data_IF_319886002120
#
_entry.id   IF_319886002120
#
_cell.length_a   1.000
_cell.length_b   1.000
_cell.length_c   1.000
_cell.angle_alpha   90.00
_cell.angle_beta   90.00
_cell.angle_gamma   90.00
#
_symmetry.space_group_name_H-M   'P 1'
#
loop_
_entity.id
_entity.type
_entity.pdbx_description
1 polymer ?
#
# COMPACT_ATOMS: atom_id res chain seq x y z
N UNK A 1 -28.31 27.64 30.85
CA UNK A 1 -27.99 26.33 31.29
C UNK A 1 -27.15 25.39 30.35
N UNK A 2 -26.31 24.90 30.89
CA UNK A 2 -25.11 23.80 31.15
C UNK A 2 -25.98 22.63 30.58
N UNK A 3 -25.98 22.96 29.32
CA UNK A 3 -26.55 20.43 29.35
C UNK A 3 -25.48 19.78 29.16
N UNK A 4 -25.66 19.05 29.86
CA UNK A 4 -25.28 18.24 30.24
C UNK A 4 -24.98 17.40 28.90
N UNK A 5 -24.00 17.32 28.24
CA UNK A 5 -23.70 16.39 26.70
C UNK A 5 -22.67 15.18 27.75
N UNK A 6 -23.91 14.29 28.28
CA UNK A 6 -23.79 12.71 28.36
C UNK A 6 -22.09 12.36 28.43
N UNK A 7 -21.42 12.61 29.91
CA UNK A 7 -20.53 12.16 30.13
C UNK A 7 -19.83 10.84 29.72
N UNK A 8 -21.06 9.84 29.67
CA UNK A 8 -20.85 8.39 29.31
C UNK A 8 -20.58 8.85 27.58
N UNK A 9 -21.48 9.55 26.68
CA UNK A 9 -20.51 9.73 25.23
C UNK A 9 -19.40 9.89 25.14
N UNK A 10 -18.76 11.37 25.44
CA UNK A 10 -17.56 11.08 25.56
C UNK A 10 -16.17 10.56 25.92
N UNK A 11 -16.66 9.63 26.98
CA UNK A 11 -16.10 8.49 27.80
C UNK A 11 -15.75 7.46 26.38
N UNK A 12 -16.72 7.37 25.98
CA UNK A 12 -16.96 6.01 24.74
C UNK A 12 -16.54 6.40 23.72
N UNK A 13 -15.93 7.71 22.71
CA UNK A 13 -15.25 7.87 22.01
C UNK A 13 -13.79 8.46 22.30
N UNK A 14 -13.19 8.59 23.80
CA UNK A 14 -12.14 8.21 23.98
C UNK A 14 -11.68 6.68 24.24
N UNK A 15 -12.60 6.06 24.80
CA UNK A 15 -12.31 4.49 24.93
C UNK A 15 -11.74 3.81 23.43
N UNK A 16 -12.81 4.14 22.73
CA UNK A 16 -13.01 3.97 21.35
C UNK A 16 -11.59 4.08 20.59
N UNK A 17 -11.32 5.06 21.00
CA UNK A 17 -10.23 5.91 20.07
C UNK A 17 -8.55 5.11 20.34
N UNK A 18 -8.54 4.88 22.07
CA UNK A 18 -7.54 4.06 23.01
C UNK A 18 -7.74 2.66 22.16
N UNK A 19 -8.84 1.81 22.20
CA UNK A 19 -9.15 0.72 21.61
C UNK A 19 -8.32 0.26 20.19
N UNK A 20 -8.67 1.45 19.40
CA UNK A 20 -8.42 1.30 17.97
C UNK A 20 -6.56 2.11 17.63
N UNK A 21 -6.11 2.67 18.58
CA UNK A 21 -4.33 2.66 18.96
C UNK A 21 -3.91 1.46 19.32
N UNK A 22 -4.14 0.61 20.15
CA UNK A 22 -4.09 -0.55 21.17
C UNK A 22 -3.97 -1.62 19.82
N UNK A 23 -4.74 -1.34 18.48
CA UNK A 23 -5.33 -2.62 17.69
C UNK A 23 -3.98 -2.22 16.52
N UNK A 24 -4.01 -0.92 16.54
CA UNK A 24 -2.86 -0.54 15.68
C UNK A 24 -1.77 -0.94 15.66
N UNK A 25 -1.09 -0.83 17.24
CA UNK A 25 0.08 -1.20 17.58
C UNK A 25 0.53 -2.38 18.15
N UNK A 26 -0.63 -3.47 18.17
CA UNK A 26 -0.64 -4.78 18.94
C UNK A 26 -0.78 -5.66 17.33
N UNK A 27 -1.00 -5.63 16.12
CA UNK A 27 -0.60 -5.84 14.96
C UNK A 27 0.58 -5.42 14.17
N UNK A 28 1.58 -4.82 15.11
CA UNK A 28 3.04 -5.00 14.41
C UNK A 28 3.62 -6.13 14.18
N UNK A 29 3.52 -6.71 13.57
CA UNK A 29 4.16 -8.01 13.00
C UNK A 29 5.57 -8.02 12.80
N UNK A 30 6.84 -8.10 13.16
CA UNK A 30 7.95 -7.77 12.54
C UNK A 30 7.93 -7.99 11.20
N UNK A 31 8.45 -6.96 10.46
CA UNK A 31 8.65 -7.17 9.16
C UNK A 31 10.01 -7.77 9.57
N UNK A 32 9.81 -9.38 8.84
CA UNK A 32 11.10 -9.91 7.98
C UNK A 32 11.52 -9.72 6.55
N UNK A 33 12.14 -8.69 6.85
CA UNK A 33 13.09 -7.72 5.61
C UNK A 33 14.09 -9.07 4.86
N UNK A 34 14.48 -9.64 5.68
CA UNK A 34 15.58 -10.38 4.85
C UNK A 34 15.58 -11.73 5.55
N UNK A 35 15.23 -13.04 5.45
CA UNK A 35 15.72 -14.26 6.31
C UNK A 35 16.94 -15.22 5.18
N UNK A 36 16.72 -15.03 4.10
CA UNK A 36 17.58 -16.00 3.26
C UNK A 36 18.64 -15.37 2.43
N UNK A 37 19.82 -16.12 2.31
CA UNK A 37 21.28 -15.80 1.77
C UNK A 37 20.39 -15.58 0.49
N UNK A 38 21.32 -14.71 -0.23
CA UNK A 38 21.04 -15.06 -1.62
C UNK A 38 21.61 -15.69 -2.04
N UNK A 39 21.17 -16.56 -3.21
CA UNK A 39 21.08 -17.78 -3.85
C UNK A 39 20.42 -17.83 -5.53
N UNK A 40 20.65 -18.45 -5.90
CA UNK A 40 20.61 -18.63 -7.31
C UNK A 40 21.08 -17.35 -8.54
N UNK A 41 20.23 -16.74 -9.10
CA UNK A 41 20.06 -15.84 -10.42
C UNK A 41 20.58 -14.44 -9.92
N UNK A 42 20.52 -14.21 -8.55
CA UNK A 42 21.49 -12.84 -8.27
C UNK A 42 22.71 -13.01 -7.98
N UNK A 43 23.38 -13.69 -8.10
CA UNK A 43 25.19 -14.04 -8.17
C UNK A 43 25.30 -14.68 -9.23
N UNK A 44 26.65 -13.70 -9.98
CA UNK A 44 26.93 -14.60 -11.10
C UNK A 44 28.40 -15.01 -11.46
N UNK A 45 28.53 -15.74 -12.40
CA UNK A 45 30.39 -16.37 -12.46
C UNK A 45 30.42 -17.97 -11.95
N UNK A 46 31.08 -18.70 -12.66
CA UNK A 46 30.82 -20.23 -12.14
C UNK A 46 30.68 -20.71 -10.65
N UNK A 47 31.37 -19.64 -9.69
CA UNK A 47 31.43 -20.00 -8.01
C UNK A 47 30.44 -18.80 -7.43
N UNK A 48 29.61 -18.89 -8.14
CA UNK A 48 28.36 -17.33 -7.81
C UNK A 48 29.01 -16.59 -6.40
N UNK A 49 30.05 -15.85 -7.08
CA UNK A 49 30.98 -15.02 -5.11
C UNK A 49 30.88 -13.44 -5.95
N UNK A 50 30.41 -13.77 -7.47
CA UNK A 50 30.59 -11.85 -8.22
C UNK A 50 29.55 -11.40 -8.25
N UNK A 51 29.19 -9.62 -7.51
CA UNK A 51 27.82 -8.99 -7.76
C UNK A 51 27.84 -8.93 -9.47
N UNK A 52 27.41 -9.31 -9.84
CA UNK A 52 26.98 -8.81 -11.61
C UNK A 52 25.53 -7.89 -11.46
N UNK A 53 25.43 -7.64 -13.17
CA UNK A 53 24.16 -6.49 -12.90
C UNK A 53 23.15 -7.17 -12.58
N UNK A 54 23.25 -8.21 -12.93
CA UNK A 54 21.60 -9.47 -12.96
C UNK A 54 21.55 -9.22 -11.13
N UNK A 55 22.68 -9.23 -10.18
CA UNK A 55 22.81 -9.32 -8.95
C UNK A 55 22.00 -7.75 -8.40
N UNK A 56 22.02 -6.91 -9.23
CA UNK A 56 21.72 -5.72 -8.71
C UNK A 56 20.10 -5.29 -9.54
N UNK A 57 19.59 -5.97 -10.40
CA UNK A 57 19.04 -6.01 -10.44
C UNK A 57 17.93 -7.14 -9.16
N UNK A 58 17.87 -7.98 -9.03
CA UNK A 58 17.21 -9.10 -7.57
C UNK A 58 17.54 -7.56 -6.40
N UNK A 59 18.60 -6.68 -6.57
CA UNK A 59 18.72 -5.88 -4.79
C UNK A 59 17.15 -5.32 -4.99
N UNK A 60 17.21 -4.24 -6.35
CA UNK A 60 16.17 -3.62 -6.30
C UNK A 60 14.74 -3.98 -6.31
N UNK A 61 15.01 -5.26 -7.03
CA UNK A 61 13.56 -5.91 -7.23
C UNK A 61 12.94 -6.48 -5.36
N UNK A 62 13.94 -6.64 -4.78
CA UNK A 62 13.45 -7.14 -3.49
C UNK A 62 13.28 -5.83 -2.52
N UNK A 63 13.72 -5.08 -2.83
CA UNK A 63 13.67 -3.39 -1.92
C UNK A 63 11.85 -2.83 -2.47
N UNK A 64 12.04 -3.06 -3.93
CA UNK A 64 10.38 -2.75 -4.52
C UNK A 64 9.26 -3.55 -3.89
N UNK A 65 9.67 -5.24 -3.59
CA UNK A 65 8.52 -5.71 -3.03
C UNK A 65 8.23 -5.60 -1.62
N UNK A 66 9.00 -5.19 -1.24
CA UNK A 66 8.80 -5.20 0.50
C UNK A 66 7.95 -3.41 0.13
N UNK A 67 8.77 -2.54 0.24
CA UNK A 67 8.05 -0.99 -0.44
C UNK A 67 6.62 -1.06 -0.67
N UNK A 68 6.58 -1.76 -2.19
CA UNK A 68 5.39 -1.87 -2.38
C UNK A 68 4.19 -2.82 -1.49
N UNK A 69 4.57 -3.65 -0.55
CA UNK A 69 3.54 -4.64 -0.26
C UNK A 69 3.07 -3.62 1.39
N UNK A 70 4.06 -3.02 1.98
CA UNK A 70 4.28 -1.90 2.90
C UNK A 70 3.73 -0.72 2.33
N UNK A 71 3.29 -0.04 1.26
CA UNK A 71 2.89 0.76 0.74
C UNK A 71 1.28 0.50 0.48
N UNK A 72 0.95 -0.50 0.14
CA UNK A 72 0.05 -1.49 -0.03
C UNK A 72 -1.04 -1.31 1.47
N UNK A 73 -0.10 -1.99 2.28
CA UNK A 73 -0.75 -2.35 3.23
C UNK A 73 -1.26 -1.07 3.92
N UNK A 74 -0.39 0.19 4.23
CA UNK A 74 -0.30 1.53 4.77
C UNK A 74 -1.44 2.38 4.12
N UNK A 75 -1.83 2.01 2.98
CA UNK A 75 -2.26 2.93 1.83
C UNK A 75 -3.78 2.09 1.87
N UNK A 76 -4.03 1.34 2.62
CA UNK A 76 -5.45 0.65 2.39
C UNK A 76 -6.14 1.03 3.56
N UNK A 77 -5.08 0.83 5.18
CA UNK A 77 -5.40 1.56 6.29
C UNK A 77 -5.95 3.16 6.14
N UNK A 78 -5.11 3.62 5.65
CA UNK A 78 -5.55 4.88 5.32
C UNK A 78 -6.89 5.15 5.18
N UNK A 79 -7.04 4.78 3.51
CA UNK A 79 -8.27 4.49 3.28
C UNK A 79 -9.18 4.56 3.91
N UNK A 80 -9.16 3.45 4.96
CA UNK A 80 -10.26 3.06 5.93
C UNK A 80 -10.92 4.12 6.41
N UNK A 81 -9.55 4.47 7.56
CA UNK A 81 -9.88 5.71 7.87
C UNK A 81 -10.41 7.33 7.23
N UNK A 82 -10.06 7.49 6.47
CA UNK A 82 -10.39 8.70 5.03
C UNK A 82 -11.56 8.65 4.94
N UNK A 83 -12.55 7.16 4.87
CA UNK A 83 -13.27 6.91 4.27
C UNK A 83 -14.48 7.63 5.76
N UNK A 84 -14.33 6.63 6.55
CA UNK A 84 -14.71 7.47 8.26
C UNK A 84 -15.14 8.56 8.55
N UNK A 85 -13.84 9.09 8.44
CA UNK A 85 -14.02 10.54 8.66
C UNK A 85 -14.50 11.16 7.50
N UNK A 86 -14.82 11.14 6.48
CA UNK A 86 -15.96 11.70 5.52
C UNK A 86 -17.39 11.61 6.05
N UNK A 87 -17.63 10.20 6.30
CA UNK A 87 -18.68 9.92 6.59
C UNK A 87 -19.17 9.98 8.24
N UNK A 88 -18.36 10.66 8.74
CA UNK A 88 -18.75 11.29 10.57
C UNK A 88 -18.43 12.53 10.41
N UNK A 89 -18.21 13.55 9.22
CA UNK A 89 -17.70 14.86 8.94
C UNK A 89 -19.18 15.83 9.32
N UNK A 90 -20.34 15.37 9.45
CA UNK A 90 -21.61 15.75 9.93
C UNK A 90 -21.78 17.34 9.34
N UNK A 91 -22.40 18.25 10.02
CA UNK A 91 -22.42 19.83 9.76
C UNK A 91 -21.45 20.93 9.68
N UNK A 92 -20.20 20.38 9.77
CA UNK A 92 -19.47 21.40 10.03
C UNK A 92 -18.71 21.43 8.94
N UNK A 93 -19.27 22.61 7.76
CA UNK A 93 -18.41 22.73 6.51
C UNK A 93 -17.00 22.62 6.32
N UNK A 94 -16.50 23.05 7.36
CA UNK A 94 -14.79 22.99 7.19
C UNK A 94 -14.51 21.70 7.06
N UNK A 95 -15.04 21.05 7.96
CA UNK A 95 -14.36 19.45 8.12
C UNK A 95 -15.17 18.38 6.69
N UNK A 96 -16.45 19.02 6.49
CA UNK A 96 -16.69 18.60 5.27
C UNK A 96 -16.04 18.51 4.06
N UNK A 97 -15.69 19.64 3.61
CA UNK A 97 -14.65 20.37 2.20
C UNK A 97 -13.88 20.08 2.39
N UNK A 98 -13.13 19.38 3.98
CA UNK A 98 -11.34 18.92 3.56
C UNK A 98 -11.50 17.07 3.80
N UNK A 99 -12.75 16.81 4.06
CA UNK A 99 -12.99 15.67 3.93
C UNK A 99 -13.47 14.71 2.67
N UNK A 100 -14.06 15.92 2.05
CA UNK A 100 -14.83 15.64 0.12
C UNK A 100 -13.20 16.13 -0.43
N UNK A 101 -12.24 16.63 -0.03
CA UNK A 101 -10.80 16.56 -1.15
C UNK A 101 -10.33 15.52 -1.13
N UNK A 102 -10.08 14.90 0.19
CA UNK A 102 -9.72 13.98 1.15
C UNK A 102 -10.19 12.55 0.05
N UNK A 103 -11.52 12.52 0.12
CA UNK A 103 -12.11 11.67 -0.66
C UNK A 103 -11.81 11.13 -1.79
N UNK A 104 -11.87 12.82 -2.79
CA UNK A 104 -11.97 12.95 -3.58
C UNK A 104 -10.36 12.07 -4.47
N UNK A 105 -9.54 12.35 -3.87
CA UNK A 105 -7.72 11.79 -4.35
C UNK A 105 -7.93 10.91 -4.08
N UNK A 106 -8.99 10.33 -2.97
CA UNK A 106 -8.54 8.90 -2.39
C UNK A 106 -9.33 8.10 -4.09
N UNK A 107 -10.65 8.68 -4.21
CA UNK A 107 -11.32 7.82 -5.60
C UNK A 107 -10.16 8.28 -6.84
N UNK A 108 -9.75 9.19 -7.10
CA UNK A 108 -9.00 9.82 -7.59
C UNK A 108 -7.59 8.52 -8.30
N UNK A 109 -6.94 8.22 -6.97
CA UNK A 109 -5.75 7.32 -6.97
C UNK A 109 -6.51 6.02 -7.57
N UNK A 110 -7.64 5.20 -7.41
CA UNK A 110 -8.09 4.19 -7.65
C UNK A 110 -8.29 4.14 -8.85
N UNK A 111 -9.48 5.24 -9.55
CA UNK A 111 -10.21 5.69 -10.70
C UNK A 111 -8.49 5.34 -11.95
N UNK A 112 -7.39 6.51 -11.31
CA UNK A 112 -6.13 6.11 -12.13
C UNK A 112 -5.60 4.92 -12.55
N UNK A 113 -5.50 4.23 -11.14
CA UNK A 113 -4.83 2.72 -11.29
C UNK A 113 -5.85 1.74 -12.28
N UNK A 114 -7.49 2.25 -12.05
CA UNK A 114 -8.14 1.14 -13.36
C UNK A 114 -7.89 1.69 -14.91
N UNK A 115 -7.47 2.57 -14.49
CA UNK A 115 -7.55 3.66 -16.24
C UNK A 115 -6.27 2.97 -16.73
N UNK A 116 -4.96 2.66 -16.20
CA UNK A 116 -3.69 2.25 -16.40
C UNK A 116 -3.94 0.89 -16.77
N UNK A 117 -4.74 0.14 -15.99
CA UNK A 117 -5.01 -1.54 -16.22
C UNK A 117 -5.43 -1.45 -17.57
N UNK A 118 -6.86 -0.49 -17.99
CA UNK A 118 -7.54 -0.52 -19.72
C UNK A 118 -6.51 -0.06 -20.85
N UNK A 119 -5.64 0.93 -19.86
CA UNK A 119 -4.80 1.55 -21.36
C UNK A 119 -3.63 0.64 -21.72
N UNK A 120 -3.30 -0.47 -20.85
CA UNK A 120 -1.86 -1.36 -20.92
C UNK A 120 -2.65 -2.85 -21.61
N UNK A 121 -3.72 -2.99 -21.72
CA UNK A 121 -4.91 -4.04 -22.04
C UNK A 121 -5.40 -3.47 -23.60
N UNK A 122 -5.69 -1.97 -23.34
CA UNK A 122 -5.63 -1.33 -25.05
C UNK A 122 -4.81 -1.58 -25.65
N UNK A 123 -3.20 -0.91 -25.11
CA UNK A 123 -1.69 -0.91 -26.12
C UNK A 123 -1.62 -2.53 -26.27
N UNK A 124 -1.52 -3.62 -25.66
CA UNK A 124 -0.98 -5.13 -25.99
C UNK A 124 -2.37 -5.65 -26.92
N UNK A 125 -3.49 -5.33 -26.67
CA UNK A 125 -4.55 -5.38 -28.16
C UNK A 125 -4.11 -4.75 -29.35
N UNK A 126 -3.60 -3.55 -29.75
CA UNK A 126 -3.37 -2.66 -30.51
C UNK A 126 -2.14 -3.26 -31.33
N UNK A 127 -1.00 -3.57 -30.42
CA UNK A 127 0.45 -3.67 -30.86
C UNK A 127 0.54 -5.62 -31.11
N UNK A 128 -0.24 -5.99 -30.56
CA UNK A 128 -0.23 -7.79 -30.70
C UNK A 128 1.29 -8.17 -29.45
N UNK A 129 1.58 -7.14 -28.93
CA UNK A 129 2.66 -7.71 -28.19
C UNK A 129 1.89 -7.86 -26.74
N UNK A 130 1.76 -9.30 -26.50
CA UNK A 130 1.10 -9.49 -25.07
C UNK A 130 2.06 -9.78 -24.10
N UNK A 131 3.37 -9.55 -24.27
CA UNK A 131 4.50 -9.68 -22.97
C UNK A 131 4.30 -8.38 -22.33
N UNK A 132 3.60 -7.07 -22.39
CA UNK A 132 3.87 -5.95 -21.67
C UNK A 132 2.66 -6.00 -21.09
N UNK A 133 1.88 -7.19 -20.63
CA UNK A 133 0.71 -7.59 -19.66
C UNK A 133 1.27 -8.52 -18.50
N UNK A 134 2.38 -9.06 -18.59
CA UNK A 134 3.54 -10.26 -18.02
C UNK A 134 4.39 -9.64 -17.38
N UNK A 135 5.07 -8.07 -17.48
CA UNK A 135 5.98 -7.83 -16.55
C UNK A 135 5.96 -8.30 -14.79
N UNK A 136 7.02 -8.75 -15.01
CA UNK A 136 7.52 -9.27 -13.32
C UNK A 136 8.31 -8.63 -12.67
N UNK A 137 8.74 -8.58 -11.66
CA UNK A 137 9.81 -7.81 -10.83
C UNK A 137 10.85 -9.17 -10.49
N UNK A 138 12.22 -8.98 -10.97
CA UNK A 138 12.83 -10.33 -11.16
C UNK A 138 13.21 -10.36 -9.37
N UNK A 139 12.66 -11.79 -9.10
CA UNK A 139 12.88 -12.75 -7.75
C UNK A 139 14.44 -13.73 -8.18
N UNK A 140 14.81 -14.41 -6.81
CA UNK A 140 15.99 -14.89 -7.04
C UNK A 140 15.97 -16.23 -6.95
N UNK A 141 14.68 -16.79 -7.48
CA UNK A 141 13.66 -17.81 -7.61
C UNK A 141 13.42 -18.18 -8.97
N UNK A 142 13.32 -17.18 -9.52
CA UNK A 142 12.92 -17.36 -11.35
C UNK A 142 13.70 -17.61 -12.29
N UNK A 143 14.06 -18.69 -12.87
CA UNK A 143 15.41 -18.95 -14.30
C UNK A 143 14.33 -18.90 -15.21
N UNK A 144 14.63 -17.59 -15.96
CA UNK A 144 14.17 -17.57 -17.34
C UNK A 144 14.64 -18.47 -18.34
#
# INVERSE_FOLDING_TARGET
MKKSVSVPLLKQFLLLGLLVSVLFFGFATPAQAQTHAWSGVCLGGPDRDVATIQGLECLIANVFTVTLTLIGLGGFVMFIVGAFKWLTAGSNSKNLDSAKKTFTFAVLGLVLALSAFIIINLIADFTGVSVIKTFRIPTSDINW
#
